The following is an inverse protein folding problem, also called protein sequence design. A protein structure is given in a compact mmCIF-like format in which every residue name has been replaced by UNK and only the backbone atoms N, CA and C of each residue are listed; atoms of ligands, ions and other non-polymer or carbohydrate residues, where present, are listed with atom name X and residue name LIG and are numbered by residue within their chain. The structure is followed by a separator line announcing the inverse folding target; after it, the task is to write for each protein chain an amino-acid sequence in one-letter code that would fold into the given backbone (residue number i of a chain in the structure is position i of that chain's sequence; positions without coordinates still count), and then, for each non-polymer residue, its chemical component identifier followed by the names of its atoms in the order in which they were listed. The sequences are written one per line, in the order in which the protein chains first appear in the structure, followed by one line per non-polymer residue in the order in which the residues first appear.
data_IF_156051140128
#
_entry.id   IF_156051140128
#
_cell.length_a   1.000
_cell.length_b   1.000
_cell.length_c   1.000
_cell.angle_alpha   90.00
_cell.angle_beta   90.00
_cell.angle_gamma   90.00
#
_symmetry.space_group_name_H-M   'P 1'
#
loop_
_entity.id
_entity.type
_entity.pdbx_description
1 polymer ?
#
# COMPACT_ATOMS: atom_id res chain seq x y z
N UNK A 1 61.80 68.05 13.32
CA UNK A 1 60.96 67.27 12.25
C UNK A 1 61.08 65.78 12.64
N UNK A 2 60.16 65.41 13.93
CA UNK A 2 59.82 64.32 14.32
C UNK A 2 58.39 63.29 13.92
N UNK A 3 58.71 62.24 12.70
CA UNK A 3 57.24 61.62 12.63
C UNK A 3 57.86 60.71 11.84
N UNK A 4 58.51 59.47 13.03
CA UNK A 4 58.88 58.14 12.29
C UNK A 4 59.09 57.29 13.37
N UNK A 5 59.12 57.32 15.19
CA UNK A 5 59.65 56.86 15.65
C UNK A 5 57.92 56.06 16.70
N UNK A 6 57.11 57.08 16.47
CA UNK A 6 55.30 56.41 17.42
C UNK A 6 55.07 55.70 16.35
N UNK A 7 55.17 55.05 15.14
CA UNK A 7 54.18 53.95 14.47
C UNK A 7 54.38 52.54 14.63
N UNK A 8 55.78 52.46 14.75
CA UNK A 8 56.39 50.83 15.07
C UNK A 8 56.29 50.25 16.38
N UNK A 9 55.33 51.34 17.62
CA UNK A 9 55.12 50.57 19.03
C UNK A 9 53.86 50.15 18.86
N UNK A 10 52.70 51.19 17.90
CA UNK A 10 51.30 50.33 17.59
C UNK A 10 51.22 48.87 17.01
N UNK A 11 51.99 48.88 15.98
CA UNK A 11 52.26 47.70 15.16
C UNK A 11 52.12 46.05 16.30
N UNK A 12 53.16 46.50 16.54
CA UNK A 12 53.97 45.33 17.70
C UNK A 12 53.16 45.01 19.06
N UNK A 13 52.25 45.89 19.09
CA UNK A 13 50.95 45.56 20.34
C UNK A 13 50.07 44.86 19.39
N UNK A 14 49.52 45.24 17.87
CA UNK A 14 48.56 45.06 17.10
C UNK A 14 49.17 43.25 16.95
N UNK A 15 49.70 43.11 16.63
CA UNK A 15 50.86 41.95 16.87
C UNK A 15 50.28 40.76 18.08
N UNK A 16 50.84 41.05 18.85
CA UNK A 16 50.71 40.23 19.71
C UNK A 16 49.13 39.89 20.51
N UNK A 17 48.08 41.13 20.35
CA UNK A 17 46.35 40.79 20.38
C UNK A 17 45.77 39.98 19.63
N UNK A 18 46.55 39.85 18.06
CA UNK A 18 45.81 38.44 17.54
C UNK A 18 46.45 37.11 17.00
N UNK A 19 47.65 36.89 18.34
CA UNK A 19 47.85 36.04 18.24
C UNK A 19 47.66 34.94 19.44
N UNK A 20 45.85 35.56 19.97
CA UNK A 20 45.37 34.75 21.40
C UNK A 20 44.18 34.26 20.83
N UNK A 21 43.67 34.44 19.25
CA UNK A 21 42.49 33.85 18.42
C UNK A 21 42.59 32.68 18.28
N UNK A 22 43.74 32.53 17.96
CA UNK A 22 43.84 31.12 16.95
C UNK A 22 43.99 29.41 17.96
N UNK A 23 43.36 29.54 18.84
CA UNK A 23 43.05 28.18 19.77
C UNK A 23 41.81 27.71 18.54
N UNK A 24 42.02 27.32 17.69
CA UNK A 24 40.77 26.56 17.10
C UNK A 24 41.06 25.19 18.07
N UNK A 25 39.68 25.14 18.97
CA UNK A 25 39.30 24.32 18.79
C UNK A 25 38.50 23.31 17.68
N UNK A 26 39.29 22.53 17.78
CA UNK A 26 38.60 21.25 16.78
C UNK A 26 37.12 21.04 17.72
N UNK A 27 36.07 21.66 17.98
CA UNK A 27 34.70 20.89 18.63
C UNK A 27 33.96 20.07 17.27
N UNK A 28 35.13 18.68 17.15
CA UNK A 28 34.58 17.81 16.68
C UNK A 28 34.35 16.67 17.56
N UNK A 29 33.16 17.50 18.41
CA UNK A 29 32.68 16.36 19.39
C UNK A 29 31.55 15.59 18.24
N UNK A 30 31.77 14.24 18.99
CA UNK A 30 31.23 13.00 18.59
C UNK A 30 29.40 13.29 18.67
N UNK A 31 28.81 13.93 17.59
CA UNK A 31 27.27 13.83 17.91
C UNK A 31 26.75 12.67 17.38
N UNK A 32 25.46 12.05 18.32
CA UNK A 32 24.08 11.68 18.00
C UNK A 32 23.96 11.59 17.19
N UNK A 33 23.73 10.40 16.04
CA UNK A 33 23.21 10.37 14.72
C UNK A 33 21.67 9.68 14.98
N UNK A 34 20.40 10.35 14.50
CA UNK A 34 19.42 9.93 14.28
C UNK A 34 18.79 9.73 12.93
N UNK A 35 18.01 8.76 12.99
CA UNK A 35 17.16 8.12 11.61
C UNK A 35 16.10 7.59 12.25
N UNK A 36 14.80 7.56 11.06
CA UNK A 36 13.87 7.21 11.15
C UNK A 36 13.38 6.17 10.66
N UNK A 37 12.97 5.08 11.52
CA UNK A 37 13.20 3.28 11.36
C UNK A 37 11.92 2.98 11.47
N UNK A 38 11.26 1.69 10.91
CA UNK A 38 10.05 0.76 11.48
C UNK A 38 10.51 -0.13 12.59
N UNK A 39 9.88 -0.67 13.32
CA UNK A 39 9.98 -1.15 14.35
C UNK A 39 9.02 -2.35 14.06
N UNK A 40 8.79 -3.53 13.98
CA UNK A 40 7.70 -4.91 14.25
C UNK A 40 8.02 -4.91 15.76
N UNK A 41 6.92 -5.15 16.92
CA UNK A 41 6.82 -5.36 18.37
C UNK A 41 6.04 -6.73 18.00
N UNK A 42 6.30 -7.77 18.43
CA UNK A 42 5.56 -9.08 18.48
C UNK A 42 4.40 -9.18 19.63
N UNK A 43 3.16 -9.25 19.32
CA UNK A 43 2.66 -9.50 20.66
C UNK A 43 2.59 -10.79 21.72
N UNK A 44 3.80 -11.45 20.79
CA UNK A 44 4.35 -12.50 22.32
C UNK A 44 5.40 -12.13 22.83
N UNK A 45 5.65 -12.22 24.07
CA UNK A 45 6.79 -11.83 24.85
C UNK A 45 7.87 -12.91 24.79
N UNK A 46 9.39 -12.37 25.09
CA UNK A 46 10.27 -13.60 25.06
C UNK A 46 10.69 -12.93 26.51
N UNK A 47 11.81 -13.96 26.70
CA UNK A 47 12.29 -14.20 27.96
C UNK A 47 14.02 -13.32 28.14
N UNK A 48 14.92 -13.08 28.43
CA UNK A 48 16.26 -12.54 28.84
C UNK A 48 16.22 -12.27 30.06
N UNK A 49 18.11 -12.78 30.04
CA UNK A 49 18.22 -13.10 31.40
C UNK A 49 19.49 -11.67 31.31
N UNK A 50 18.86 -11.03 32.54
CA UNK A 50 19.77 -9.73 32.75
C UNK A 50 21.75 -10.77 33.42
N UNK A 51 22.35 -9.36 33.73
CA UNK A 51 23.99 -9.84 34.58
C UNK A 51 23.19 -10.67 35.75
N UNK A 52 22.71 -10.56 36.39
CA UNK A 52 22.59 -11.74 37.65
C UNK A 52 21.94 -12.97 37.11
N UNK A 53 21.43 -13.36 36.20
CA UNK A 53 20.75 -14.64 35.30
C UNK A 53 19.45 -14.82 35.77
N UNK A 54 18.57 -14.36 36.40
CA UNK A 54 17.62 -14.13 36.61
C UNK A 54 16.87 -13.46 35.35
N UNK A 55 15.44 -14.47 34.83
CA UNK A 55 14.94 -14.41 33.89
C UNK A 55 13.74 -13.49 33.32
N UNK A 56 13.72 -12.37 33.49
CA UNK A 56 12.16 -11.43 32.84
C UNK A 56 11.81 -11.53 31.52
N UNK A 57 10.65 -11.37 31.66
CA UNK A 57 9.91 -11.30 30.29
C UNK A 57 9.94 -9.85 29.60
N UNK A 58 10.02 -10.18 28.49
CA UNK A 58 10.75 -9.26 27.20
C UNK A 58 10.04 -9.14 26.03
N UNK A 59 9.82 -7.26 25.12
CA UNK A 59 9.48 -7.77 24.23
C UNK A 59 10.30 -8.35 23.17
N UNK A 60 10.09 -8.63 22.16
CA UNK A 60 10.39 -9.22 20.72
C UNK A 60 9.91 -8.23 19.91
N UNK A 61 11.58 -7.78 19.48
CA UNK A 61 11.73 -6.46 18.43
C UNK A 61 12.55 -6.75 17.26
N UNK A 62 11.86 -6.12 16.21
CA UNK A 62 12.48 -6.20 15.05
C UNK A 62 12.23 -5.17 13.73
N UNK A 63 13.85 -4.48 13.31
CA UNK A 63 13.93 -3.25 12.78
C UNK A 63 12.86 -3.53 10.89
N UNK A 64 12.61 -3.20 10.17
CA UNK A 64 11.44 -3.71 9.19
C UNK A 64 12.82 -3.60 8.06
N UNK A 65 13.34 -4.97 7.54
CA UNK A 65 14.65 -5.47 6.53
C UNK A 65 15.51 -6.27 7.73
N UNK A 66 14.98 -6.75 8.73
CA UNK A 66 15.54 -7.84 9.67
C UNK A 66 14.70 -8.90 9.84
N UNK A 67 15.22 -10.40 9.74
CA UNK A 67 14.80 -11.10 9.72
C UNK A 67 14.80 -12.22 10.99
N UNK A 68 15.24 -11.30 12.36
CA UNK A 68 16.09 -11.99 13.52
C UNK A 68 15.15 -10.63 14.66
N UNK A 69 14.33 -11.58 15.40
CA UNK A 69 13.73 -11.18 16.81
C UNK A 69 14.42 -11.02 17.47
N UNK A 70 14.98 -9.48 17.96
CA UNK A 70 15.76 -9.37 19.38
C UNK A 70 15.09 -9.08 20.56
N UNK A 71 15.12 -9.01 21.60
CA UNK A 71 14.85 -9.07 23.14
C UNK A 71 14.75 -7.76 23.79
N UNK A 72 13.84 -7.14 24.09
CA UNK A 72 14.22 -5.41 24.51
C UNK A 72 13.19 -6.16 25.98
N UNK A 73 13.82 -4.88 26.93
CA UNK A 73 13.03 -4.81 27.94
C UNK A 73 12.03 -3.62 27.66
N UNK A 74 10.82 -4.12 28.31
CA UNK A 74 9.23 -3.48 28.25
C UNK A 74 9.47 -1.93 27.77
N UNK A 75 10.16 -1.36 28.51
CA UNK A 75 10.48 -0.07 28.28
C UNK A 75 11.67 0.43 27.44
N UNK A 76 12.08 -0.24 26.58
CA UNK A 76 13.19 -0.27 25.52
C UNK A 76 13.17 0.56 24.42
N UNK A 77 11.80 0.92 24.11
CA UNK A 77 11.36 2.22 23.40
C UNK A 77 10.20 3.38 24.43
N UNK A 78 11.13 4.57 24.15
CA UNK A 78 10.51 5.85 25.13
C UNK A 78 9.24 6.13 24.38
N UNK A 79 8.11 6.22 25.12
CA UNK A 79 7.11 6.72 24.43
C UNK A 79 6.02 5.80 24.78
N UNK A 80 6.69 4.49 24.17
CA UNK A 80 5.48 2.97 23.80
C UNK A 80 5.88 2.51 24.98
N UNK A 81 3.84 1.70 25.39
CA UNK A 81 3.67 0.98 26.59
C UNK A 81 3.11 -0.26 25.42
N UNK A 82 4.14 -1.69 25.85
CA UNK A 82 3.70 -2.61 25.37
C UNK A 82 2.39 -2.98 26.16
N UNK A 83 1.50 -3.77 24.97
CA UNK A 83 0.46 -4.59 25.85
C UNK A 83 0.45 -5.97 24.87
N UNK A 84 0.59 -7.21 26.22
CA UNK A 84 0.75 -8.68 25.98
C UNK A 84 -0.65 -9.10 24.55
N UNK A 85 0.38 -9.34 23.61
CA UNK A 85 -1.08 -10.03 23.22
C UNK A 85 -1.67 -9.19 21.55
N UNK A 86 -0.24 -8.15 21.03
CA UNK A 86 -1.25 -7.10 20.14
C UNK A 86 0.47 -6.98 19.31
N UNK A 87 0.59 -7.54 17.78
CA UNK A 87 1.33 -7.00 16.99
C UNK A 87 1.23 -5.69 17.26
N UNK A 88 2.25 -5.02 16.65
CA UNK A 88 2.50 -3.56 16.52
C UNK A 88 3.27 -3.11 15.33
N UNK A 89 3.16 -2.12 14.89
CA UNK A 89 4.16 -2.02 13.77
C UNK A 89 4.27 -0.28 13.60
N UNK A 90 5.61 0.08 14.29
CA UNK A 90 5.95 1.48 15.08
C UNK A 90 6.54 2.18 14.42
N UNK A 91 6.77 3.37 14.00
CA UNK A 91 7.76 4.28 13.57
C UNK A 91 8.48 4.91 14.59
N UNK A 92 9.50 5.25 14.82
CA UNK A 92 10.48 5.57 16.28
C UNK A 92 11.78 6.54 15.07
N UNK A 93 12.07 6.94 15.96
CA UNK A 93 13.71 7.63 16.08
C UNK A 93 14.14 6.65 16.40
N UNK A 94 15.42 6.14 15.91
CA UNK A 94 16.53 5.61 16.29
C UNK A 94 17.89 6.45 16.48
N UNK A 95 18.56 6.69 17.43
CA UNK A 95 19.59 7.18 18.01
C UNK A 95 20.80 6.55 17.96
N UNK A 96 21.94 6.57 17.33
CA UNK A 96 22.58 6.14 17.34
C UNK A 96 23.80 7.25 18.69
N UNK A 97 24.34 6.57 19.52
CA UNK A 97 24.93 7.49 20.29
C UNK A 97 26.54 7.83 20.30
N UNK A 98 26.94 8.47 20.12
CA UNK A 98 28.19 9.23 19.52
C UNK A 98 29.21 8.86 20.93
N UNK A 99 28.63 8.74 21.92
CA UNK A 99 29.71 8.37 23.48
C UNK A 99 28.64 7.67 24.14
N UNK A 100 28.36 6.15 23.96
CA UNK A 100 27.50 5.76 24.55
C UNK A 100 27.54 5.44 25.67
N UNK A 101 26.34 5.49 26.44
CA UNK A 101 26.94 5.00 28.35
C UNK A 101 27.67 3.23 28.38
N UNK A 102 28.60 3.31 29.25
CA UNK A 102 29.14 2.42 29.64
C UNK A 102 28.81 1.29 30.17
N UNK A 103 27.81 1.18 30.17
CA UNK A 103 26.47 0.36 31.19
C UNK A 103 25.36 -0.02 30.10
N UNK A 104 25.40 0.71 28.95
CA UNK A 104 24.13 1.28 28.28
C UNK A 104 24.54 0.19 26.59
N UNK A 105 23.45 0.07 25.82
CA UNK A 105 23.30 -0.18 24.17
C UNK A 105 23.85 1.28 23.62
N UNK A 106 24.56 1.06 22.64
CA UNK A 106 24.91 1.95 21.87
C UNK A 106 23.66 2.91 20.75
N UNK A 107 22.41 2.23 21.19
CA UNK A 107 20.83 2.61 20.34
C UNK A 107 20.01 3.21 21.36
N UNK A 108 19.31 4.18 21.07
CA UNK A 108 18.24 4.64 21.64
C UNK A 108 16.86 4.63 20.91
N UNK A 109 15.56 4.72 21.29
CA UNK A 109 14.30 4.49 20.42
C UNK A 109 13.35 5.43 21.22
N UNK A 110 12.98 6.32 20.52
CA UNK A 110 11.23 6.65 20.66
C UNK A 110 10.77 7.05 19.75
N UNK A 111 9.70 6.50 20.67
CA UNK A 111 7.93 6.61 19.32
C UNK A 111 7.69 7.53 18.96
N UNK A 112 7.60 7.64 17.71
CA UNK A 112 7.09 8.76 17.05
C UNK A 112 5.19 8.27 16.63
N UNK A 113 5.10 7.08 16.14
CA UNK A 113 3.76 6.75 15.79
C UNK A 113 3.43 5.49 16.00
N UNK A 114 2.12 4.75 16.14
CA UNK A 114 1.86 3.41 16.35
C UNK A 114 1.30 3.41 15.06
N UNK A 115 1.71 2.57 13.60
CA UNK A 115 1.34 3.12 12.66
C UNK A 115 0.30 1.82 12.43
N UNK A 116 0.17 0.54 13.34
CA UNK A 116 -0.81 -0.08 13.45
C UNK A 116 -0.65 -1.13 14.79
N UNK A 117 -1.68 -1.82 15.45
CA UNK A 117 -1.87 -2.24 16.34
C UNK A 117 -3.04 -3.59 16.29
N UNK A 118 -2.70 -4.68 16.03
CA UNK A 118 -3.52 -5.77 15.95
C UNK A 118 -3.20 -6.81 16.63
N UNK A 119 -4.96 -6.97 17.88
CA UNK A 119 -4.69 -8.76 18.38
C UNK A 119 -4.50 -9.29 18.43
N UNK A 120 -3.83 -10.23 18.71
CA UNK A 120 -3.41 -11.99 18.19
C UNK A 120 -5.11 -12.48 18.01
N UNK A 121 -5.87 -12.40 18.65
CA UNK A 121 -7.43 -13.19 18.90
C UNK A 121 -8.22 -12.59 17.09
N UNK A 122 -7.91 -11.94 17.22
CA UNK A 122 -8.50 -10.99 15.47
C UNK A 122 -7.23 -11.54 14.55
N UNK A 123 -6.68 -11.57 14.45
CA UNK A 123 -5.50 -12.16 13.73
C UNK A 123 -5.84 -13.55 13.50
N UNK A 124 -6.16 -14.23 14.63
CA UNK A 124 -6.50 -15.96 14.60
C UNK A 124 -7.62 -16.36 14.45
N UNK A 125 -8.64 -15.57 14.40
CA UNK A 125 -10.21 -15.22 14.05
C UNK A 125 -9.88 -14.74 12.36
N UNK A 126 -9.61 -14.18 11.95
CA UNK A 126 -9.10 -13.50 10.56
C UNK A 126 -8.38 -15.01 9.43
N UNK A 127 -7.34 -15.42 10.15
CA UNK A 127 -6.76 -16.63 10.01
C UNK A 127 -8.04 -17.87 9.60
N UNK A 128 -8.30 -18.32 10.71
CA UNK A 128 -9.52 -19.00 10.87
C UNK A 128 -10.78 -19.06 9.19
N UNK A 129 -11.01 -18.13 9.19
CA UNK A 129 -12.07 -17.37 8.47
C UNK A 129 -11.67 -17.69 7.31
N UNK A 130 -10.55 -17.37 6.57
CA UNK A 130 -9.61 -17.79 5.42
C UNK A 130 -9.27 -18.87 5.05
N UNK A 131 -8.77 -19.87 6.38
CA UNK A 131 -8.92 -20.91 6.27
C UNK A 131 -10.00 -21.79 5.86
N UNK A 132 -11.43 -21.21 5.96
CA UNK A 132 -12.68 -22.00 5.74
C UNK A 132 -12.89 -21.66 4.71
N UNK A 133 -12.82 -20.56 4.23
CA UNK A 133 -13.33 -19.58 2.98
C UNK A 133 -13.23 -20.62 1.76
N UNK A 134 -13.89 -20.92 1.27
CA UNK A 134 -14.25 -21.66 -0.24
C UNK A 134 -14.77 -20.44 -0.96
N UNK A 135 -13.43 -20.16 -2.21
CA UNK A 135 -14.38 -19.22 -3.19
C UNK A 135 -15.25 -20.30 -4.71
N UNK A 136 -15.79 -19.95 -4.99
CA UNK A 136 -16.73 -20.37 -6.35
C UNK A 136 -15.94 -20.53 -7.27
N UNK A 137 -16.06 -21.22 -8.40
CA UNK A 137 -15.38 -20.58 -9.76
C UNK A 137 -16.02 -19.41 -10.53
N UNK A 138 -15.23 -18.95 -11.18
CA UNK A 138 -15.75 -17.93 -12.53
C UNK A 138 -16.62 -18.24 -13.08
N UNK A 139 -16.65 -19.79 -13.26
CA UNK A 139 -18.31 -20.06 -14.37
C UNK A 139 -19.38 -20.30 -13.24
N UNK A 140 -19.27 -20.53 -12.37
CA UNK A 140 -20.22 -20.17 -10.86
C UNK A 140 -20.41 -18.65 -10.28
N UNK A 141 -19.45 -18.30 -10.91
CA UNK A 141 -19.74 -16.21 -9.86
C UNK A 141 -20.78 -15.87 -11.59
N UNK A 142 -20.86 -15.96 -12.77
CA UNK A 142 -21.32 -15.83 -13.94
C UNK A 142 -22.30 -15.93 -14.37
N UNK A 143 -22.55 -17.47 -13.69
CA UNK A 143 -24.21 -17.86 -13.83
C UNK A 143 -25.10 -17.69 -12.71
N UNK A 144 -24.54 -16.56 -11.80
CA UNK A 144 -25.40 -16.41 -10.38
C UNK A 144 -26.36 -15.41 -11.20
N UNK A 145 -27.69 -15.38 -10.47
CA UNK A 145 -28.86 -14.61 -11.17
C UNK A 145 -28.33 -12.72 -10.22
N UNK A 146 -27.76 -12.72 -9.12
CA UNK A 146 -27.69 -11.95 -8.83
C UNK A 146 -26.39 -11.14 -9.39
N UNK A 147 -25.10 -11.57 -9.45
CA UNK A 147 -24.01 -11.27 -10.19
C UNK A 147 -24.69 -10.68 -11.64
N UNK A 148 -25.26 -11.89 -12.43
CA UNK A 148 -25.90 -11.67 -13.95
C UNK A 148 -26.58 -9.80 -14.25
N UNK A 149 -28.02 -10.04 -12.88
CA UNK A 149 -28.50 -8.74 -12.85
C UNK A 149 -27.39 -7.74 -12.83
N UNK A 150 -26.46 -7.27 -12.10
CA UNK A 150 -25.54 -6.29 -11.92
C UNK A 150 -24.79 -6.26 -13.06
N UNK A 151 -23.92 -7.25 -13.62
CA UNK A 151 -23.26 -7.06 -14.66
C UNK A 151 -24.45 -6.35 -16.49
N UNK A 152 -25.57 -7.16 -16.27
CA UNK A 152 -26.01 -6.21 -17.07
C UNK A 152 -26.52 -4.57 -16.66
N UNK A 153 -27.22 -4.45 -15.69
CA UNK A 153 -26.84 -3.14 -14.85
C UNK A 153 -25.72 -1.95 -15.48
N UNK A 154 -24.49 -2.16 -15.26
CA UNK A 154 -23.44 -1.76 -15.64
C UNK A 154 -23.06 -1.55 -17.29
N UNK A 155 -23.76 -2.32 -17.72
CA UNK A 155 -23.60 -2.63 -19.40
C UNK A 155 -24.52 -1.94 -19.79
N UNK A 156 -25.44 -1.43 -19.42
CA UNK A 156 -26.76 -0.49 -19.44
C UNK A 156 -26.35 0.77 -19.11
N UNK A 157 -26.04 0.92 -18.00
CA UNK A 157 -25.53 2.31 -17.59
C UNK A 157 -24.22 2.39 -18.78
N UNK A 158 -23.31 1.82 -19.07
CA UNK A 158 -22.24 2.15 -20.12
C UNK A 158 -23.12 2.31 -21.41
N UNK A 159 -23.58 1.99 -22.21
CA UNK A 159 -24.99 2.28 -22.97
C UNK A 159 -25.09 3.58 -23.08
N UNK A 160 -25.75 3.67 -22.18
CA UNK A 160 -26.53 4.62 -21.75
C UNK A 160 -26.32 5.93 -21.48
N UNK A 161 -24.74 6.08 -20.84
CA UNK A 161 -23.86 7.23 -20.75
C UNK A 161 -22.92 7.40 -22.16
N UNK A 162 -22.70 6.33 -22.92
CA UNK A 162 -21.77 6.86 -24.06
C UNK A 162 -22.47 8.23 -24.85
N UNK A 163 -21.84 9.04 -25.61
CA UNK A 163 -22.32 10.24 -26.00
C UNK A 163 -21.05 10.66 -27.06
N UNK A 164 -21.41 12.13 -27.63
CA UNK A 164 -20.36 12.46 -28.80
C UNK A 164 -19.02 12.91 -27.67
N UNK A 165 -19.58 13.29 -26.58
CA UNK A 165 -19.22 13.67 -25.15
C UNK A 165 -18.10 13.11 -24.89
N UNK A 166 -18.42 11.81 -24.93
CA UNK A 166 -17.33 10.76 -24.06
C UNK A 166 -18.12 9.61 -23.69
N UNK A 167 -17.36 8.70 -23.48
CA UNK A 167 -17.75 7.49 -22.73
C UNK A 167 -16.93 7.16 -21.53
N UNK A 168 -17.80 5.90 -20.61
CA UNK A 168 -17.12 5.80 -19.35
C UNK A 168 -16.87 4.12 -19.37
N UNK A 169 -16.27 3.44 -18.73
CA UNK A 169 -16.12 1.73 -18.26
C UNK A 169 -17.22 2.16 -17.07
N UNK A 170 -17.59 0.64 -17.11
CA UNK A 170 -18.27 0.26 -15.86
C UNK A 170 -17.59 -0.57 -14.77
N UNK A 171 -17.33 -0.73 -13.76
CA UNK A 171 -17.03 -2.15 -12.95
C UNK A 171 -17.56 -2.08 -11.25
N UNK A 172 -17.20 -3.22 -10.71
CA UNK A 172 -17.79 -3.45 -9.41
C UNK A 172 -16.45 -4.77 -8.86
N UNK A 173 -16.97 -4.76 -7.61
CA UNK A 173 -16.36 -5.90 -7.19
C UNK A 173 -17.24 -7.11 -6.92
N UNK A 174 -17.09 -8.45 -7.11
CA UNK A 174 -18.53 -9.12 -6.57
C UNK A 174 -17.61 -10.03 -5.16
N UNK A 175 -18.86 -10.39 -4.46
CA UNK A 175 -18.64 -10.99 -3.18
C UNK A 175 -19.40 -12.30 -3.01
N UNK A 176 -18.64 -13.43 -1.91
CA UNK A 176 -19.24 -14.69 -2.39
C UNK A 176 -19.22 -14.87 -0.14
N UNK A 177 -20.23 -14.90 0.43
CA UNK A 177 -20.35 -15.63 1.42
C UNK A 177 -20.43 -16.91 1.81
N UNK A 178 -19.25 -17.72 1.94
CA UNK A 178 -19.31 -19.07 1.94
C UNK A 178 -20.12 -19.73 3.24
N UNK A 179 -20.43 -19.26 4.27
CA UNK A 179 -21.79 -19.26 5.02
C UNK A 179 -22.87 -19.95 4.41
N UNK A 180 -23.49 -18.85 4.26
CA UNK A 180 -24.85 -18.45 3.60
C UNK A 180 -24.82 -19.09 1.69
N UNK A 181 -23.70 -19.07 1.17
CA UNK A 181 -23.47 -19.26 0.04
C UNK A 181 -24.20 -18.23 -0.87
N UNK A 182 -23.96 -16.96 -1.06
CA UNK A 182 -24.84 -15.95 -1.42
C UNK A 182 -23.74 -15.25 -2.10
N UNK A 183 -24.32 -14.51 -3.09
CA UNK A 183 -23.66 -13.45 -3.98
C UNK A 183 -23.55 -12.23 -3.40
N UNK A 184 -22.95 -11.42 -3.30
CA UNK A 184 -23.36 -9.68 -3.33
C UNK A 184 -22.54 -9.13 -4.19
N UNK A 185 -22.90 -7.46 -4.40
CA UNK A 185 -21.77 -6.78 -6.01
C UNK A 185 -21.68 -5.43 -5.07
N UNK A 186 -20.52 -4.91 -4.85
CA UNK A 186 -20.26 -3.91 -4.66
C UNK A 186 -20.69 -2.42 -5.14
N UNK A 187 -20.41 -1.68 -4.55
CA UNK A 187 -20.90 -0.26 -5.57
C UNK A 187 -20.06 -0.77 -7.11
N UNK A 188 -21.20 0.06 -7.93
CA UNK A 188 -20.63 0.41 -9.20
C UNK A 188 -20.05 1.55 -9.40
N UNK A 189 -18.74 1.65 -9.81
CA UNK A 189 -17.66 2.27 -10.18
C UNK A 189 -17.72 2.79 -11.31
N UNK A 190 -17.75 4.55 -11.65
CA UNK A 190 -18.09 5.00 -13.17
C UNK A 190 -16.19 5.19 -13.43
N UNK A 191 -15.72 4.46 -14.61
CA UNK A 191 -14.09 5.19 -14.81
C UNK A 191 -14.62 6.20 -15.47
N UNK A 192 -12.95 6.88 -15.48
CA UNK A 192 -12.70 8.43 -16.28
C UNK A 192 -13.53 8.57 -17.69
N UNK A 193 -13.83 9.74 -18.02
CA UNK A 193 -14.53 9.83 -19.01
C UNK A 193 -12.97 9.89 -20.47
N UNK A 194 -13.66 9.36 -21.03
CA UNK A 194 -12.99 9.48 -22.40
C UNK A 194 -13.30 10.30 -23.28
N UNK A 195 -12.65 11.43 -23.65
CA UNK A 195 -13.39 12.24 -25.07
C UNK A 195 -12.25 11.83 -25.88
N UNK A 196 -12.73 12.30 -27.08
CA UNK A 196 -12.12 12.68 -28.60
C UNK A 196 -11.82 11.38 -29.31
N UNK A 197 -12.45 10.27 -28.53
CA UNK A 197 -12.09 8.82 -29.80
C UNK A 197 -10.71 8.29 -29.34
N UNK A 198 -9.47 9.19 -28.92
CA UNK A 198 -8.29 8.52 -28.73
C UNK A 198 -8.26 7.49 -27.47
N UNK A 199 -6.97 6.71 -27.43
CA UNK A 199 -6.76 5.88 -26.34
C UNK A 199 -8.45 4.95 -26.04
N UNK A 200 -8.01 3.64 -26.60
CA UNK A 200 -8.72 2.76 -26.33
C UNK A 200 -9.24 2.08 -25.34
N UNK A 201 -8.63 2.20 -24.15
CA UNK A 201 -8.72 1.78 -22.93
C UNK A 201 -8.82 2.46 -21.93
N UNK A 202 -10.14 2.62 -21.60
CA UNK A 202 -10.76 3.31 -20.33
C UNK A 202 -10.01 2.14 -18.99
N UNK A 203 -9.27 2.75 -18.13
CA UNK A 203 -9.33 1.73 -17.06
C UNK A 203 -10.16 2.18 -15.63
N UNK A 204 -11.02 1.43 -15.50
CA UNK A 204 -12.10 1.64 -14.40
C UNK A 204 -11.28 1.04 -13.38
N UNK A 205 -10.55 2.24 -12.27
CA UNK A 205 -10.21 2.00 -10.83
C UNK A 205 -10.87 2.07 -10.03
N UNK A 206 -11.45 0.07 -9.65
CA UNK A 206 -12.33 0.11 -8.38
C UNK A 206 -12.21 0.43 -6.97
N UNK A 207 -11.01 0.70 -6.59
CA UNK A 207 -10.38 1.05 -5.33
C UNK A 207 -10.29 -0.31 -4.39
N UNK A 208 -10.46 -0.60 -3.48
CA UNK A 208 -10.16 -1.10 -2.04
C UNK A 208 -11.46 -2.12 -1.97
N UNK A 209 -11.57 -3.50 -2.06
CA UNK A 209 -12.58 -4.16 -1.51
C UNK A 209 -13.25 -4.07 -0.40
N UNK A 210 -14.62 -3.57 -0.23
CA UNK A 210 -15.03 -3.56 1.08
C UNK A 210 -14.75 -4.28 1.79
N UNK A 211 -14.39 -5.81 1.81
CA UNK A 211 -14.59 -6.60 2.33
C UNK A 211 -13.53 -8.11 1.67
N UNK A 212 -12.04 -7.85 1.91
CA UNK A 212 -10.88 -8.14 1.47
C UNK A 212 -11.11 -9.97 1.90
N UNK A 213 -12.36 -10.44 2.75
CA UNK A 213 -11.98 -11.88 2.69
C UNK A 213 -13.26 -12.93 1.69
N UNK A 214 -14.33 -11.65 1.52
CA UNK A 214 -15.38 -12.46 1.08
C UNK A 214 -15.13 -12.14 -0.89
N UNK A 215 -14.46 -10.55 -0.92
CA UNK A 215 -14.31 -10.61 -2.18
C UNK A 215 -13.82 -11.98 -3.16
N UNK A 216 -14.58 -11.95 -4.46
CA UNK A 216 -14.11 -13.56 -4.89
C UNK A 216 -13.68 -13.38 -6.66
N UNK A 217 -14.44 -11.91 -7.13
CA UNK A 217 -13.78 -11.43 -8.17
C UNK A 217 -13.99 -9.95 -8.87
N UNK A 218 -13.67 -9.63 -9.89
CA UNK A 218 -14.08 -8.34 -10.04
C UNK A 218 -14.95 -8.25 -11.94
N UNK A 219 -15.64 -7.56 -11.67
CA UNK A 219 -16.65 -7.13 -12.91
C UNK A 219 -15.83 -5.69 -13.99
N UNK A 220 -16.16 -5.50 -14.92
CA UNK A 220 -16.01 -3.89 -15.77
C UNK A 220 -16.97 -4.44 -17.39
N UNK A 221 -17.04 -3.46 -18.05
CA UNK A 221 -17.57 -3.40 -19.20
C UNK A 221 -16.45 -2.27 -19.92
N UNK A 222 -16.00 -2.66 -21.39
CA UNK A 222 -15.34 -2.17 -22.01
C UNK A 222 -16.53 -0.81 -22.79
N UNK A 223 -16.03 0.22 -23.16
CA UNK A 223 -17.26 1.25 -23.85
C UNK A 223 -17.26 0.63 -25.39
N UNK A 224 -18.62 1.19 -25.94
CA UNK A 224 -18.38 1.66 -27.29
C UNK A 224 -17.73 2.58 -28.05
N UNK A 225 -18.06 2.27 -29.81
CA UNK A 225 -17.16 3.57 -30.10
C UNK A 225 -18.01 3.64 -31.54
N UNK A 226 -19.83 3.91 -30.89
CA UNK A 226 -20.67 4.82 -32.07
C UNK A 226 -20.63 5.60 -32.88
N UNK A 227 -20.30 6.53 -30.92
CA UNK A 227 -20.16 8.22 -31.04
C UNK A 227 -18.37 8.18 -32.38
N UNK A 228 -18.10 7.20 -32.62
CA UNK A 228 -16.58 7.43 -32.97
C UNK A 228 -16.34 7.45 -34.63
N UNK A 229 -15.72 8.05 -35.73
CA UNK A 229 -15.51 8.26 -36.97
C UNK A 229 -14.80 6.65 -37.03
N UNK A 230 -15.01 5.75 -38.26
CA UNK A 230 -14.76 4.78 -38.39
C UNK A 230 -13.53 4.60 -38.65
N UNK A 231 -12.60 5.44 -39.07
CA UNK A 231 -11.19 5.17 -39.08
C UNK A 231 -10.16 4.83 -37.62
N UNK A 232 -11.31 4.48 -36.68
CA UNK A 232 -10.94 4.16 -35.09
C UNK A 232 -11.42 3.11 -34.78
N UNK A 233 -10.64 2.20 -34.27
CA UNK A 233 -10.97 0.73 -33.61
C UNK A 233 -10.18 0.62 -32.25
N UNK A 234 -10.67 -0.71 -32.09
CA UNK A 234 -9.93 -1.39 -30.85
C UNK A 234 -9.97 -2.75 -31.15
N UNK A 235 -9.42 -3.87 -30.14
CA UNK A 235 -9.56 -5.40 -30.01
C UNK A 235 -10.25 -5.25 -28.91
N UNK A 236 -11.43 -6.41 -29.11
CA UNK A 236 -12.19 -6.57 -27.93
C UNK A 236 -11.50 -7.63 -26.61
N UNK A 237 -12.01 -7.82 -26.03
CA UNK A 237 -11.17 -8.46 -24.81
C UNK A 237 -10.70 -7.76 -23.73
N UNK A 238 -10.08 -8.81 -22.62
CA UNK A 238 -9.02 -7.98 -21.44
C UNK A 238 -7.66 -7.90 -22.23
N UNK A 239 -7.38 -6.25 -21.53
CA UNK A 239 -6.32 -5.97 -22.08
C UNK A 239 -5.17 -6.47 -21.11
N UNK A 240 -3.90 -6.46 -21.60
CA UNK A 240 -2.94 -6.34 -20.25
C UNK A 240 -2.65 -6.02 -19.31
N UNK A 241 -3.67 -4.79 -19.35
CA UNK A 241 -3.56 -4.00 -17.66
C UNK A 241 -4.72 -5.02 -16.99
N UNK A 242 -5.54 -4.90 -17.55
CA UNK A 242 -6.82 -6.29 -16.72
C UNK A 242 -6.21 -7.39 -16.51
N UNK A 243 -5.27 -8.26 -17.46
CA UNK A 243 -4.81 -9.73 -16.73
C UNK A 243 -3.43 -9.18 -15.88
N UNK A 244 -3.19 -8.22 -15.77
CA UNK A 244 -1.90 -7.52 -14.85
C UNK A 244 -2.68 -7.66 -13.47
N UNK A 245 -3.72 -7.31 -13.30
CA UNK A 245 -4.47 -6.65 -12.05
C UNK A 245 -5.17 -7.85 -11.52
N UNK A 246 -5.85 -8.58 -12.70
CA UNK A 246 -6.21 -10.12 -12.04
C UNK A 246 -5.61 -10.82 -11.43
N UNK A 247 -4.57 -11.07 -12.28
CA UNK A 247 -2.86 -12.18 -11.93
C UNK A 247 -2.15 -11.63 -10.22
N UNK A 248 -2.28 -9.76 -9.84
CA UNK A 248 -1.51 -9.25 -8.72
C UNK A 248 -2.48 -9.35 -7.43
N UNK A 249 -3.87 -9.58 -8.00
CA UNK A 249 -4.69 -9.60 -6.95
C UNK A 249 -5.32 -10.83 -6.83
N UNK A 250 -4.73 -11.91 -7.56
CA UNK A 250 -5.54 -13.56 -7.39
C UNK A 250 -6.64 -13.80 -7.61
N UNK A 251 -7.41 -12.44 -8.33
CA UNK A 251 -8.77 -12.67 -8.53
C UNK A 251 -9.39 -12.81 -9.84
N UNK A 252 -10.20 -13.84 -10.17
CA UNK A 252 -11.06 -13.89 -11.14
C UNK A 252 -11.36 -12.16 -11.50
N UNK A 253 -10.92 -12.21 -13.13
CA UNK A 253 -11.64 -10.96 -13.87
C UNK A 253 -12.71 -11.32 -15.16
N UNK A 254 -13.95 -10.75 -14.93
CA UNK A 254 -14.88 -10.71 -15.90
C UNK A 254 -15.33 -9.58 -16.57
N UNK A 255 -15.09 -9.72 -17.98
CA UNK A 255 -15.63 -8.64 -18.82
C UNK A 255 -16.54 -9.13 -19.44
N UNK A 256 -17.50 -7.89 -20.17
CA UNK A 256 -18.32 -7.79 -20.98
C UNK A 256 -18.07 -6.65 -22.01
N UNK A 257 -17.96 -7.32 -23.35
CA UNK A 257 -17.16 -6.29 -24.32
C UNK A 257 -17.95 -6.84 -25.59
N UNK A 258 -18.06 -6.01 -26.51
CA UNK A 258 -18.68 -6.78 -28.12
C UNK A 258 -18.23 -8.16 -28.37
N UNK A 259 -18.74 -8.84 -29.62
CA UNK A 259 -18.62 -10.07 -29.71
C UNK A 259 -17.44 -10.12 -30.77
N UNK A 260 -17.03 -9.05 -31.75
CA UNK A 260 -16.52 -9.28 -32.71
C UNK A 260 -14.97 -8.90 -32.46
N UNK A 261 -14.43 -9.01 -33.06
CA UNK A 261 -12.55 -9.33 -32.53
C UNK A 261 -12.66 -8.12 -33.02
N UNK A 262 -12.71 -7.06 -33.52
CA UNK A 262 -12.36 -5.53 -33.71
C UNK A 262 -13.52 -4.45 -33.74
N UNK A 263 -13.70 -4.29 -32.65
CA UNK A 263 -14.60 -2.73 -33.07
C UNK A 263 -14.34 -1.72 -33.69
N UNK A 264 -14.94 -1.36 -34.66
CA UNK A 264 -14.37 -0.08 -35.17
C UNK A 264 -15.91 0.93 -34.83
N UNK A 265 -15.39 2.16 -35.29
CA UNK A 265 -16.37 3.25 -34.68
C UNK A 265 -17.62 3.60 -35.71
N UNK A 266 -18.46 4.01 -34.93
CA UNK A 266 -20.01 4.03 -35.88
C UNK A 266 -20.59 2.75 -35.80
N UNK A 267 -19.78 1.64 -35.04
CA UNK A 267 -20.58 1.00 -35.08
C UNK A 267 -21.80 0.61 -34.03
N UNK A 268 -23.27 0.05 -33.58
CA UNK A 268 -24.00 0.15 -32.74
C UNK A 268 -23.76 0.07 -31.62
N UNK A 269 -24.13 0.95 -30.64
CA UNK A 269 -23.73 0.44 -28.97
C UNK A 269 -24.41 -0.55 -28.56
N UNK A 270 -26.06 -1.00 -29.21
CA UNK A 270 -27.03 -2.25 -28.73
C UNK A 270 -26.11 -3.93 -29.89
N UNK A 271 -25.16 -3.63 -30.54
CA UNK A 271 -24.62 -4.43 -30.87
C UNK A 271 -23.89 -5.77 -30.43
N UNK A 272 -24.33 -7.21 -30.86
CA UNK A 272 -23.87 -7.98 -29.48
C UNK A 272 -22.71 -8.33 -29.03
N UNK A 273 -22.94 -7.99 -27.67
CA UNK A 273 -22.14 -8.75 -26.65
C UNK A 273 -21.76 -9.83 -26.04
N UNK A 274 -20.38 -10.58 -25.25
CA UNK A 274 -20.61 -11.73 -24.58
C UNK A 274 -19.47 -11.47 -23.48
N UNK A 275 -19.67 -12.44 -22.72
CA UNK A 275 -18.80 -12.57 -21.46
C UNK A 275 -17.24 -13.09 -21.79
N UNK A 276 -15.95 -12.38 -21.49
CA UNK A 276 -14.63 -13.13 -21.19
C UNK A 276 -13.97 -13.04 -20.23
N UNK A 277 -13.74 -14.37 -19.46
CA UNK A 277 -13.56 -14.09 -18.13
C UNK A 277 -11.80 -14.10 -17.96
N UNK A 278 -10.61 -13.83 -17.12
CA UNK A 278 -9.67 -14.16 -17.29
C UNK A 278 -8.69 -14.25 -15.66
N UNK A 279 -7.51 -14.00 -15.44
CA UNK A 279 -6.93 -14.65 -14.63
C UNK A 279 -7.04 -16.10 -13.48
N UNK A 280 -7.23 -16.21 -12.82
CA UNK A 280 -7.13 -17.24 -12.45
C UNK A 280 -8.67 -17.74 -12.11
N UNK A 281 -8.90 -18.92 -12.20
CA UNK A 281 -10.22 -19.63 -12.25
C UNK A 281 -11.47 -19.39 -11.06
N UNK A 282 -10.58 -19.13 -10.06
CA UNK A 282 -11.22 -19.08 -8.89
C UNK A 282 -10.23 -18.27 -7.81
N UNK A 283 -11.11 -17.51 -6.80
CA UNK A 283 -9.73 -16.50 -6.03
C UNK A 283 -8.91 -17.45 -5.45
N UNK A 284 -7.80 -17.14 -5.26
CA UNK A 284 -6.71 -17.84 -4.42
C UNK A 284 -6.32 -17.02 -2.82
N UNK A 285 -6.34 -16.98 -2.05
CA UNK A 285 -6.22 -16.44 -0.82
C UNK A 285 -4.67 -16.32 -0.82
N UNK A 286 -3.66 -15.59 -0.73
CA UNK A 286 -2.96 -15.44 0.14
C UNK A 286 -2.61 -16.35 1.46
#
# INVERSE_FOLDING_TARGET
MNIQKTRFCFYAILLVVLSLLASCIDDNEPVDKQETVTLYVSANMGQTSGLTGTMHDCMLVKEKGDDTWNTWALEGIKGFNYEKGYDYELLVTKTTYANPPADGGAYGYSLIQIVSKTAIVHAKIAKQASLQQTYPTVSAIISDPTVKSKMEEAWAKMKSNASSSGRNEYGFYIYYDSNSKQYSCGTMVKGPTIAGCEGTNASVSLGIPTNNITVCAFFHCHTTLEYCPSTVSRATGPSSADKSFATTNKLPGILYDYSIKKLVGGMKKDASYKVYTFGPSQRVFP
#
